data_IF_863559446633
#
_entry.id   IF_863559446633
#
_cell.length_a   1.000
_cell.length_b   1.000
_cell.length_c   1.000
_cell.angle_alpha   90.00
_cell.angle_beta   90.00
_cell.angle_gamma   90.00
#
_symmetry.space_group_name_H-M   'P 1'
#
loop_
_entity.id
_entity.type
_entity.pdbx_description
1 polymer ?
#
# COMPACT_ATOMS: atom_id res chain seq x y z
N UNK A 1 -52.07 27.90 17.33
CA UNK A 1 -51.47 26.27 17.71
C UNK A 1 -51.15 26.23 16.21
N UNK A 2 -49.72 26.47 14.97
CA UNK A 2 -49.75 25.04 14.15
C UNK A 2 -48.26 25.66 13.01
N UNK A 3 -48.27 27.04 12.74
CA UNK A 3 -47.13 27.49 11.78
C UNK A 3 -45.43 26.88 12.86
N UNK A 4 -45.47 26.87 13.63
CA UNK A 4 -43.85 26.18 14.11
C UNK A 4 -43.94 24.57 14.08
N UNK A 5 -44.99 24.28 14.47
CA UNK A 5 -45.04 22.51 14.28
C UNK A 5 -45.00 22.55 12.58
N UNK A 6 -45.54 22.52 11.52
CA UNK A 6 -45.56 22.17 10.47
C UNK A 6 -43.51 22.52 9.66
N UNK A 7 -42.93 23.79 10.55
CA UNK A 7 -41.80 23.51 9.80
C UNK A 7 -40.69 22.71 10.56
N UNK A 8 -41.30 21.49 11.85
CA UNK A 8 -40.44 20.88 12.55
C UNK A 8 -40.80 19.15 11.86
N UNK A 9 -41.91 19.23 11.39
CA UNK A 9 -42.33 18.10 10.46
C UNK A 9 -41.72 18.12 9.40
N UNK A 10 -41.39 19.15 8.68
CA UNK A 10 -40.88 19.52 7.64
C UNK A 10 -39.53 19.32 7.15
N UNK A 11 -39.15 19.61 8.31
CA UNK A 11 -37.32 19.03 8.41
C UNK A 11 -36.89 18.15 8.73
N UNK A 12 -37.75 17.52 9.75
CA UNK A 12 -37.93 15.87 9.85
C UNK A 12 -38.05 15.08 8.85
N UNK A 13 -38.82 15.54 8.30
CA UNK A 13 -39.60 15.06 6.51
C UNK A 13 -37.95 14.77 5.39
N UNK A 14 -37.34 16.25 5.89
CA UNK A 14 -36.42 16.15 4.47
C UNK A 14 -34.90 15.43 5.12
N UNK A 15 -35.13 15.53 6.49
CA UNK A 15 -33.38 14.56 6.77
C UNK A 15 -34.17 13.22 6.59
N UNK A 16 -34.92 12.90 6.84
CA UNK A 16 -35.19 11.94 6.62
C UNK A 16 -35.08 11.28 5.11
N UNK A 17 -35.62 11.73 4.38
CA UNK A 17 -35.44 11.41 2.57
C UNK A 17 -34.07 11.50 2.36
N UNK A 18 -33.15 12.45 3.40
CA UNK A 18 -31.71 12.54 3.00
C UNK A 18 -30.92 11.49 3.22
N UNK A 19 -31.42 10.82 4.69
CA UNK A 19 -31.39 9.34 4.98
C UNK A 19 -31.40 8.28 4.30
N UNK A 20 -32.65 8.15 3.53
CA UNK A 20 -33.18 7.33 2.75
C UNK A 20 -32.45 7.23 1.24
N UNK A 21 -32.06 8.40 0.51
CA UNK A 21 -31.36 8.46 -0.43
C UNK A 21 -30.10 8.24 -0.37
N UNK A 22 -29.06 8.27 0.85
CA UNK A 22 -27.99 8.38 1.29
C UNK A 22 -27.65 6.54 1.53
N UNK A 23 -29.01 5.47 2.03
CA UNK A 23 -29.37 4.45 2.32
C UNK A 23 -28.93 4.02 0.92
N UNK A 24 -30.33 4.07 0.24
CA UNK A 24 -30.25 3.66 -1.18
C UNK A 24 -29.23 3.45 -2.28
N UNK A 25 -28.28 4.89 -2.11
CA UNK A 25 -26.93 5.15 -3.09
C UNK A 25 -25.99 4.14 -3.05
N UNK A 26 -26.08 4.25 -1.49
CA UNK A 26 -24.98 3.03 -0.51
C UNK A 26 -25.44 1.51 -0.98
N UNK A 27 -26.34 1.06 -1.01
CA UNK A 27 -26.91 -0.06 -1.20
C UNK A 27 -26.82 0.01 -2.67
N UNK A 28 -27.49 0.35 -3.81
CA UNK A 28 -27.07 0.84 -5.10
C UNK A 28 -25.68 0.64 -5.58
N UNK A 29 -24.79 1.72 -4.81
CA UNK A 29 -23.67 1.01 -5.32
C UNK A 29 -22.91 -0.28 -5.09
N UNK A 30 -23.25 -1.39 -3.85
CA UNK A 30 -22.82 -2.47 -3.45
C UNK A 30 -24.21 -3.68 -4.43
N UNK A 31 -25.06 -3.37 -5.27
CA UNK A 31 -26.49 -3.91 -6.26
C UNK A 31 -25.55 -4.56 -7.74
N UNK A 32 -24.28 -3.85 -8.13
CA UNK A 32 -24.02 -3.78 -9.03
C UNK A 32 -22.57 -4.99 -9.57
N UNK A 33 -22.41 -5.60 -8.07
CA UNK A 33 -21.14 -6.28 -7.87
C UNK A 33 -22.08 -7.93 -7.59
N UNK A 34 -22.04 -8.98 -8.76
CA UNK A 34 -22.47 -10.34 -7.96
C UNK A 34 -21.04 -11.23 -8.74
N UNK A 35 -21.55 -11.85 -8.10
CA UNK A 35 -20.31 -13.46 -8.00
C UNK A 35 -20.01 -13.29 -9.93
N UNK A 36 -21.33 -13.53 -10.44
CA UNK A 36 -21.45 -13.75 -11.60
C UNK A 36 -20.42 -13.17 -12.41
N UNK A 37 -20.15 -11.59 -12.70
CA UNK A 37 -19.44 -11.33 -13.28
C UNK A 37 -18.00 -11.15 -13.13
N UNK A 38 -17.86 -11.92 -12.18
CA UNK A 38 -16.33 -11.79 -11.74
C UNK A 38 -15.70 -13.27 -13.21
N UNK A 39 -14.60 -12.49 -13.67
CA UNK A 39 -13.30 -13.38 -14.44
C UNK A 39 -13.00 -14.30 -13.71
N UNK A 40 -13.26 -15.52 -14.15
CA UNK A 40 -12.47 -16.95 -13.16
C UNK A 40 -10.97 -17.14 -13.65
N UNK A 41 -10.73 -16.44 -14.63
CA UNK A 41 -8.85 -17.00 -15.01
C UNK A 41 -8.47 -15.62 -16.29
N UNK A 42 -7.53 -15.06 -15.36
CA UNK A 42 -6.98 -14.47 -16.59
C UNK A 42 -5.43 -15.15 -16.85
N UNK A 43 -5.04 -15.12 -18.20
CA UNK A 43 -4.00 -16.17 -18.57
C UNK A 43 -3.19 -15.51 -19.62
N UNK A 44 -3.44 -13.92 -19.80
CA UNK A 44 -2.55 -13.25 -20.05
C UNK A 44 -2.92 -11.79 -20.18
N UNK A 45 -1.97 -11.10 -20.91
CA UNK A 45 -2.08 -9.28 -20.91
C UNK A 45 -3.95 -9.25 -21.91
N UNK A 46 -3.26 -9.88 -22.97
CA UNK A 46 -5.09 -9.41 -23.90
C UNK A 46 -6.15 -9.83 -23.23
N UNK A 47 -6.28 -10.67 -22.51
CA UNK A 47 -7.48 -11.49 -21.59
C UNK A 47 -7.84 -10.50 -20.43
N UNK A 48 -6.54 -10.05 -19.60
CA UNK A 48 -7.02 -8.95 -18.86
C UNK A 48 -7.36 -7.65 -18.97
N UNK A 49 -6.94 -6.94 -20.75
CA UNK A 49 -7.61 -5.73 -21.03
C UNK A 49 -8.54 -5.96 -21.61
N UNK A 50 -9.10 -7.02 -21.82
CA UNK A 50 -10.53 -7.21 -22.41
C UNK A 50 -11.77 -7.45 -21.34
N UNK A 51 -10.93 -7.77 -19.74
CA UNK A 51 -11.99 -8.02 -18.44
C UNK A 51 -12.36 -6.71 -17.91
N UNK A 52 -13.51 -6.55 -17.24
CA UNK A 52 -13.81 -5.36 -16.95
C UNK A 52 -13.44 -5.78 -15.18
N UNK A 53 -13.47 -7.09 -14.66
CA UNK A 53 -12.99 -7.62 -13.47
C UNK A 53 -12.32 -8.64 -13.27
N UNK A 54 -10.87 -8.12 -13.88
CA UNK A 54 -9.71 -9.09 -14.08
C UNK A 54 -9.42 -9.79 -12.39
N UNK A 55 -9.45 -10.80 -12.25
CA UNK A 55 -8.81 -11.74 -11.44
C UNK A 55 -7.18 -11.57 -11.66
N UNK A 56 -6.54 -11.13 -10.36
CA UNK A 56 -5.00 -10.84 -9.98
C UNK A 56 -4.83 -11.49 -9.25
N UNK A 57 -5.61 -12.35 -7.80
CA UNK A 57 -4.41 -13.18 -7.35
C UNK A 57 -5.59 -13.69 -6.62
N UNK A 58 -5.15 -15.10 -5.95
CA UNK A 58 -6.29 -15.85 -5.22
C UNK A 58 -5.77 -17.25 -4.33
N UNK A 59 -6.44 -17.15 -3.50
CA UNK A 59 -6.49 -18.75 -2.36
C UNK A 59 -7.36 -19.11 -2.57
N UNK A 60 -8.29 -20.43 -3.41
CA UNK A 60 -9.32 -20.58 -3.42
C UNK A 60 -9.59 -21.63 -2.56
N UNK A 61 -8.79 -22.33 -1.56
CA UNK A 61 -9.07 -23.21 -0.48
C UNK A 61 -9.31 -22.05 0.89
N UNK A 62 -9.40 -21.26 0.88
CA UNK A 62 -9.71 -19.70 1.51
C UNK A 62 -11.10 -19.10 0.98
N UNK A 63 -11.09 -19.55 0.46
CA UNK A 63 -12.25 -18.12 -0.47
C UNK A 63 -11.99 -16.82 -0.63
N UNK A 64 -10.65 -16.89 -1.00
CA UNK A 64 -10.25 -15.84 -1.09
C UNK A 64 -9.71 -15.48 -2.58
N UNK A 65 -10.07 -13.72 -2.91
CA UNK A 65 -9.73 -13.88 -4.35
C UNK A 65 -9.67 -12.03 -5.00
N UNK A 66 -8.97 -11.44 -5.46
CA UNK A 66 -8.49 -10.46 -5.28
C UNK A 66 -9.01 -9.85 -6.76
N UNK A 67 -9.84 -8.97 -7.31
CA UNK A 67 -10.21 -8.66 -8.86
C UNK A 67 -9.63 -7.62 -9.18
N UNK A 68 -9.07 -6.61 -9.97
CA UNK A 68 -9.15 -5.09 -10.63
C UNK A 68 -10.15 -4.76 -11.16
N UNK A 69 -10.68 -3.26 -11.16
CA UNK A 69 -11.69 -2.72 -11.78
C UNK A 69 -10.86 -1.97 -12.97
N UNK A 70 -11.56 -3.12 -14.06
CA UNK A 70 -10.44 -2.18 -15.28
C UNK A 70 -11.77 -1.47 -16.07
N UNK A 71 -11.53 -0.02 -15.92
CA UNK A 71 -12.33 1.01 -16.57
C UNK A 71 -11.91 1.27 -18.58
N UNK A 72 -11.22 0.76 -19.06
CA UNK A 72 -10.52 0.61 -20.01
C UNK A 72 -9.73 1.97 -20.04
N UNK A 73 -9.04 2.54 -18.67
CA UNK A 73 -8.42 3.53 -18.47
C UNK A 73 -6.88 2.92 -18.21
N UNK A 74 -5.65 3.60 -18.76
CA UNK A 74 -4.28 2.86 -18.27
C UNK A 74 -4.07 3.20 -16.76
N UNK A 75 -5.07 3.56 -16.45
CA UNK A 75 -4.74 4.17 -14.82
C UNK A 75 -4.80 2.76 -13.01
N UNK A 76 -5.17 1.62 -14.09
CA UNK A 76 -5.23 0.57 -12.77
C UNK A 76 -5.29 0.73 -11.55
N UNK A 77 -6.70 1.49 -11.68
CA UNK A 77 -7.20 2.51 -9.87
C UNK A 77 -8.44 1.15 -9.29
N UNK A 78 -8.09 0.95 -8.34
CA UNK A 78 -9.30 -0.14 -7.46
C UNK A 78 -9.98 -1.76 -7.86
N UNK A 79 -9.41 -2.20 -6.28
CA UNK A 79 -9.86 -3.41 -6.54
C UNK A 79 -11.07 -3.66 -5.89
N UNK A 80 -11.42 -5.26 -6.10
CA UNK A 80 -12.47 -5.92 -5.37
C UNK A 80 -11.76 -7.07 -4.96
N UNK A 81 -12.35 -7.41 -3.35
CA UNK A 81 -11.53 -8.59 -2.76
C UNK A 81 -13.01 -9.34 -2.03
N UNK A 82 -12.99 -10.58 -2.87
CA UNK A 82 -14.04 -11.40 -1.99
C UNK A 82 -13.19 -12.40 -1.39
N UNK A 83 -14.15 -12.48 -0.13
CA UNK A 83 -13.06 -13.31 1.05
C UNK A 83 -14.42 -13.99 1.74
N UNK A 84 -14.66 -15.18 1.40
CA UNK A 84 -15.85 -15.98 2.09
C UNK A 84 -17.02 -15.60 1.45
N UNK A 85 -18.50 -15.32 2.34
CA UNK A 85 -19.56 -14.64 1.42
C UNK A 85 -18.89 -13.13 1.23
N UNK A 86 -18.32 -11.96 1.34
CA UNK A 86 -17.81 -10.86 1.64
C UNK A 86 -17.12 -10.71 0.71
N UNK A 87 -17.82 -9.35 -0.02
CA UNK A 87 -17.42 -8.84 -1.40
C UNK A 87 -17.71 -7.20 -0.80
N UNK A 88 -16.50 -7.20 -0.79
CA UNK A 88 -16.01 -5.34 -0.68
C UNK A 88 -14.93 -4.49 -2.16
N UNK A 89 -15.27 -3.53 -2.36
CA UNK A 89 -14.11 -2.59 -3.11
C UNK A 89 -13.43 -1.56 -2.63
N UNK A 90 -12.38 -1.40 -2.96
CA UNK A 90 -11.14 -0.13 -2.45
C UNK A 90 -11.15 0.12 -3.75
N UNK A 91 -10.37 1.56 -2.92
CA UNK A 91 -9.73 2.47 -4.17
C UNK A 91 -8.19 2.57 -3.60
N UNK A 92 -7.46 0.62 -4.18
CA UNK A 92 -6.10 0.73 -4.14
C UNK A 92 -5.92 0.07 -5.44
N UNK A 93 -4.72 0.99 -6.00
CA UNK A 93 -4.04 0.63 -7.27
C UNK A 93 -3.28 -0.58 -7.13
N UNK A 94 -3.35 -1.06 -8.10
CA UNK A 94 -3.25 -2.61 -8.35
C UNK A 94 -2.04 -3.71 -9.07
N UNK A 95 -1.78 -2.37 -10.17
CA UNK A 95 -0.95 -3.07 -11.17
C UNK A 95 0.36 -1.81 -11.70
N UNK A 96 1.43 -1.86 -11.72
CA UNK A 96 1.96 -1.14 -13.09
C UNK A 96 1.73 -1.20 -14.63
N UNK A 97 2.26 -0.38 -15.20
CA UNK A 97 2.06 -0.86 -16.90
C UNK A 97 2.88 -1.92 -17.38
N UNK A 98 3.99 -2.00 -16.75
CA UNK A 98 4.75 -3.60 -16.64
C UNK A 98 3.60 -4.63 -16.26
N UNK A 99 2.54 -4.81 -15.55
CA UNK A 99 1.84 -6.06 -15.64
C UNK A 99 2.35 -7.07 -14.65
N UNK A 100 2.85 -6.35 -13.32
CA UNK A 100 3.06 -7.63 -12.33
C UNK A 100 2.04 -8.02 -11.40
N UNK A 101 1.73 -9.19 -11.15
CA UNK A 101 0.55 -9.42 -10.58
C UNK A 101 0.77 -9.27 -8.84
N UNK A 102 0.04 -9.15 -7.94
CA UNK A 102 -0.43 -9.09 -6.63
C UNK A 102 0.66 -10.55 -6.34
N UNK A 103 1.28 -10.13 -5.04
CA UNK A 103 2.06 -11.24 -4.31
C UNK A 103 1.27 -11.73 -3.15
N UNK A 104 0.43 -13.14 -2.81
CA UNK A 104 -0.34 -13.06 -1.79
C UNK A 104 0.78 -14.24 -0.79
N UNK A 105 0.25 -13.94 0.20
CA UNK A 105 1.16 -14.09 2.05
C UNK A 105 -0.28 -14.36 3.05
N UNK A 106 -0.13 -16.16 3.35
CA UNK A 106 -1.21 -15.98 4.73
C UNK A 106 0.18 -15.95 6.10
N UNK A 107 -0.57 -14.83 6.99
CA UNK A 107 0.25 -15.44 8.29
C UNK A 107 -0.82 -14.90 9.71
N UNK A 108 -0.60 -15.53 10.65
CA UNK A 108 -1.37 -15.64 11.52
C UNK A 108 -0.76 -14.99 12.67
N UNK A 109 -1.88 -13.78 13.20
CA UNK A 109 -1.46 -12.98 14.39
C UNK A 109 -2.55 -13.40 15.45
N UNK A 110 -2.04 -14.32 16.62
CA UNK A 110 -2.88 -14.50 17.49
C UNK A 110 -3.33 -15.94 17.34
N UNK A 111 -4.88 -15.95 16.94
CA UNK A 111 -6.08 -16.31 16.70
C UNK A 111 -6.23 -15.97 14.85
N UNK A 112 -5.80 -14.65 15.02
CA UNK A 112 -6.53 -14.45 13.48
C UNK A 112 -5.30 -14.86 12.20
N UNK A 113 -6.43 -15.21 11.16
CA UNK A 113 -5.51 -14.87 9.53
C UNK A 113 -5.52 -14.04 8.94
N UNK A 114 -4.30 -13.46 8.46
CA UNK A 114 -4.79 -12.53 7.84
C UNK A 114 -3.97 -12.79 6.13
N UNK A 115 -4.32 -12.17 5.49
CA UNK A 115 -3.80 -12.75 3.80
C UNK A 115 -3.45 -11.00 3.65
N UNK A 116 -1.87 -11.20 3.44
CA UNK A 116 -1.17 -10.08 2.98
C UNK A 116 -1.27 -9.76 1.28
N UNK A 117 -1.44 -8.99 0.61
CA UNK A 117 -1.09 -9.22 -0.67
C UNK A 117 -0.39 -7.69 -0.91
N UNK A 118 0.86 -7.52 -1.51
CA UNK A 118 1.51 -6.73 -2.17
C UNK A 118 1.43 -6.04 -3.54
N UNK A 119 0.90 -5.24 -3.91
CA UNK A 119 0.23 -4.32 -5.02
C UNK A 119 1.34 -3.88 -5.91
N UNK A 120 1.77 -3.98 -7.16
CA UNK A 120 3.04 -3.11 -7.57
C UNK A 120 2.38 -1.38 -8.46
N UNK A 121 2.49 -0.60 -7.27
CA UNK A 121 1.79 0.95 -7.93
C UNK A 121 2.91 1.59 -8.72
N UNK A 122 2.54 3.20 -9.08
CA UNK A 122 3.71 3.85 -9.81
C UNK A 122 3.93 4.84 -8.73
N UNK A 123 5.54 5.10 -8.66
CA UNK A 123 5.64 6.70 -7.83
C UNK A 123 5.55 7.51 -8.55
N UNK A 124 5.14 8.27 -9.65
CA UNK A 124 5.19 8.50 -10.91
C UNK A 124 6.32 8.89 -11.28
N UNK A 125 7.30 8.12 -11.24
CA UNK A 125 9.06 8.67 -11.16
C UNK A 125 9.30 7.31 -11.98
N UNK A 126 9.07 6.61 -12.97
CA UNK A 126 9.16 5.38 -13.73
C UNK A 126 9.85 4.38 -12.84
N UNK A 127 9.60 4.63 -11.17
CA UNK A 127 10.28 3.66 -10.12
C UNK A 127 8.67 2.89 -9.27
N UNK A 128 9.33 1.62 -9.22
CA UNK A 128 8.63 0.58 -8.44
C UNK A 128 8.53 1.00 -7.15
N UNK A 129 7.28 0.94 -6.78
CA UNK A 129 6.75 1.06 -5.12
C UNK A 129 5.55 -0.04 -5.28
N UNK A 130 5.67 -1.08 -3.96
CA UNK A 130 5.08 -1.87 -3.65
C UNK A 130 4.18 -1.58 -2.31
N UNK A 131 2.80 -1.44 -2.73
CA UNK A 131 1.88 -1.41 -1.28
C UNK A 131 0.98 -2.51 -1.22
N UNK A 132 1.87 -2.57 0.49
CA UNK A 132 1.20 -3.52 0.99
C UNK A 132 -0.28 -3.62 1.68
N UNK A 133 -1.14 -4.31 1.74
CA UNK A 133 -2.41 -4.40 2.25
C UNK A 133 -2.50 -5.68 3.30
N UNK A 134 -3.09 -6.12 4.31
CA UNK A 134 -3.76 -7.24 4.85
C UNK A 134 -5.22 -7.20 4.93
N UNK A 135 -5.52 -8.28 4.21
CA UNK A 135 -7.31 -9.01 4.69
C UNK A 135 -7.60 -9.85 5.65
N UNK A 136 -8.89 -9.74 6.04
CA UNK A 136 -8.84 -10.52 7.37
C UNK A 136 -10.27 -10.00 7.68
N UNK A 137 -11.30 -11.39 8.29
CA UNK A 137 -12.30 -11.44 8.55
C UNK A 137 -12.52 -11.26 10.41
N UNK A 138 -13.15 -10.76 10.90
CA UNK A 138 -13.49 -10.45 12.28
C UNK A 138 -14.51 -11.55 12.88
N UNK A 139 -14.79 -11.50 13.89
CA UNK A 139 -15.45 -13.06 14.03
C UNK A 139 -17.00 -12.86 14.02
N UNK A 140 -17.31 -11.91 13.03
CA UNK A 140 -18.63 -12.01 12.56
C UNK A 140 -18.75 -11.79 11.14
N UNK A 141 -17.42 -12.73 10.42
CA UNK A 141 -17.14 -12.47 9.15
C UNK A 141 -17.29 -11.49 8.51
N UNK A 142 -16.95 -10.51 9.12
CA UNK A 142 -17.27 -8.80 7.83
C UNK A 142 -15.34 -8.92 7.74
N UNK A 143 -15.44 -8.73 6.41
CA UNK A 143 -13.89 -8.36 5.73
C UNK A 143 -13.54 -6.68 6.03
N UNK A 144 -12.37 -7.26 6.99
CA UNK A 144 -11.52 -5.78 7.19
C UNK A 144 -10.16 -5.65 6.61
N UNK A 145 -10.06 -4.27 6.42
CA UNK A 145 -8.67 -4.35 6.24
C UNK A 145 -7.45 -3.72 7.08
N UNK A 146 -6.12 -3.53 7.28
CA UNK A 146 -4.60 -3.46 7.11
C UNK A 146 -3.82 -2.74 5.76
N UNK A 147 -3.55 -1.55 6.36
CA UNK A 147 -2.56 -0.66 5.79
C UNK A 147 -1.09 -0.52 5.65
N UNK A 148 -0.11 -1.13 5.43
CA UNK A 148 0.92 -0.50 5.55
C UNK A 148 1.72 0.38 5.26
N UNK A 149 1.19 2.10 5.53
CA UNK A 149 1.36 2.46 5.01
C UNK A 149 2.57 3.37 4.59
N UNK A 150 2.89 3.58 3.99
CA UNK A 150 4.17 5.11 3.63
C UNK A 150 4.50 5.91 4.53
N UNK A 151 3.67 6.48 5.40
CA UNK A 151 3.77 7.68 6.46
C UNK A 151 4.29 6.98 7.52
N UNK A 152 3.82 5.62 7.95
CA UNK A 152 4.44 5.10 9.06
C UNK A 152 5.69 3.96 8.96
N UNK A 153 6.05 3.61 8.10
CA UNK A 153 7.40 3.58 7.32
C UNK A 153 8.19 4.50 7.99
N UNK A 154 8.15 5.30 7.01
CA UNK A 154 8.56 6.45 6.91
C UNK A 154 9.07 6.63 8.37
N UNK A 155 8.00 7.17 8.87
CA UNK A 155 8.21 7.47 10.77
C UNK A 155 8.98 6.88 11.31
N UNK A 156 8.48 5.56 11.28
CA UNK A 156 9.79 4.37 12.06
C UNK A 156 11.50 4.38 11.68
N UNK A 157 11.37 5.06 10.08
CA UNK A 157 12.96 4.93 9.85
C UNK A 157 13.43 6.15 9.96
N UNK A 158 12.56 7.30 10.21
CA UNK A 158 13.43 8.81 10.78
C UNK A 158 13.70 8.23 12.13
N UNK A 159 13.24 8.15 13.02
CA UNK A 159 13.16 7.52 14.55
C UNK A 159 14.45 6.60 14.10
N UNK A 160 15.05 5.66 13.78
CA UNK A 160 15.85 4.65 13.64
C UNK A 160 16.84 4.91 12.65
N UNK A 161 16.85 5.92 11.47
CA UNK A 161 18.64 6.12 11.01
C UNK A 161 18.63 8.15 11.05
N UNK A 162 19.49 7.69 12.03
CA UNK A 162 20.68 9.27 11.83
C UNK A 162 21.24 8.86 10.65
N UNK A 163 21.75 10.50 10.15
CA UNK A 163 22.98 10.55 9.39
C UNK A 163 23.94 11.87 9.87
N UNK A 164 25.07 11.62 9.64
CA UNK A 164 25.78 13.00 9.94
C UNK A 164 27.43 13.16 8.66
N UNK A 165 27.02 14.80 8.18
CA UNK A 165 28.14 14.44 7.46
C UNK A 165 29.43 14.93 7.72
N UNK A 166 30.49 13.59 7.48
CA UNK A 166 32.03 14.16 8.01
C UNK A 166 32.79 15.02 7.70
N UNK A 167 32.87 14.46 6.58
CA UNK A 167 33.37 15.89 5.55
C UNK A 167 32.83 15.83 3.78
N UNK A 168 33.46 16.65 3.15
CA UNK A 168 32.31 16.60 2.25
C UNK A 168 31.76 15.55 1.28
N UNK A 169 32.63 14.44 1.31
CA UNK A 169 32.57 13.12 0.40
C UNK A 169 32.21 11.69 1.71
N UNK A 170 32.35 12.13 2.77
CA UNK A 170 31.39 10.55 3.40
C UNK A 170 30.43 11.43 4.48
N UNK A 171 30.00 10.43 4.21
CA UNK A 171 28.42 10.37 5.39
C UNK A 171 28.25 9.15 6.11
N UNK A 172 28.34 9.43 7.25
CA UNK A 172 28.21 8.61 8.68
C UNK A 172 26.47 8.07 8.30
N UNK A 173 26.16 7.15 8.45
CA UNK A 173 24.57 6.36 8.53
C UNK A 173 24.68 5.85 10.15
N UNK A 174 23.64 6.12 10.92
CA UNK A 174 23.98 5.54 12.50
C UNK A 174 22.55 5.19 12.45
N UNK A 175 22.26 3.87 12.82
CA UNK A 175 21.08 2.63 13.09
C UNK A 175 20.95 2.63 14.29
N UNK A 176 19.98 2.90 15.22
CA UNK A 176 19.24 3.00 16.53
C UNK A 176 20.82 3.05 17.30
N UNK A 177 21.18 4.01 16.92
CA UNK A 177 22.37 4.85 17.86
C UNK A 177 23.43 3.58 18.00
N UNK A 178 23.31 2.62 17.18
CA UNK A 178 24.69 1.22 17.61
C UNK A 178 25.53 1.43 16.04
N UNK A 179 24.72 0.82 15.10
CA UNK A 179 25.54 0.16 13.48
C UNK A 179 26.03 1.68 13.23
N UNK A 180 26.83 1.54 13.02
CA UNK A 180 27.34 3.27 11.82
C UNK A 180 27.90 2.08 10.19
N UNK A 181 27.71 3.40 9.33
CA UNK A 181 27.90 2.60 8.02
C UNK A 181 28.28 3.93 7.57
N UNK A 182 29.36 3.78 6.78
CA UNK A 182 30.33 5.14 5.79
C UNK A 182 29.94 4.71 4.31
N UNK A 183 29.78 6.05 3.50
CA UNK A 183 29.25 6.13 2.73
C UNK A 183 30.14 7.21 1.64
N UNK A 184 30.89 6.96 1.05
CA UNK A 184 31.71 7.88 -0.02
C UNK A 184 30.71 7.96 -0.94
N UNK A 185 30.26 9.37 -0.88
CA UNK A 185 29.56 10.19 -1.73
C UNK A 185 30.27 10.74 -3.09
N UNK A 186 31.44 10.67 -3.07
CA UNK A 186 32.22 11.10 -4.62
C UNK A 186 31.64 10.27 -5.56
N UNK A 187 31.02 8.92 -5.38
CA UNK A 187 30.87 8.38 -6.56
C UNK A 187 29.35 8.45 -7.20
N UNK A 188 28.32 9.10 -6.46
CA UNK A 188 27.20 10.15 -6.47
C UNK A 188 27.16 11.44 -6.86
N UNK A 189 28.36 12.10 -6.40
CA UNK A 189 28.21 13.41 -6.76
C UNK A 189 29.45 14.17 -7.79
N UNK A 190 28.70 15.12 -8.41
CA UNK A 190 29.14 16.22 -9.34
C UNK A 190 30.25 17.10 -8.35
N UNK A 191 31.60 17.71 -8.71
CA UNK A 191 32.05 18.36 -8.19
C UNK A 191 31.25 19.93 -7.41
N UNK A 192 30.49 20.15 -7.89
CA UNK A 192 28.89 21.47 -8.08
C UNK A 192 28.06 21.27 -7.20
N UNK A 193 27.87 19.56 -6.68
CA UNK A 193 27.24 19.23 -5.74
C UNK A 193 27.35 19.15 -4.07
N UNK A 194 26.21 19.53 -3.45
CA UNK A 194 26.72 19.67 -2.21
C UNK A 194 25.09 18.61 -1.76
N UNK A 195 25.97 17.95 -0.71
CA UNK A 195 24.61 17.42 -0.25
C UNK A 195 23.93 17.86 0.58
N UNK A 196 22.71 17.41 1.01
CA UNK A 196 21.61 18.13 1.54
C UNK A 196 20.72 17.60 2.76
N UNK A 197 20.16 16.32 1.74
CA UNK A 197 19.47 15.21 3.00
C UNK A 197 19.67 13.69 2.64
N UNK A 198 18.73 12.95 3.37
CA UNK A 198 18.95 11.45 2.86
C UNK A 198 17.05 11.62 2.76
N UNK A 199 16.58 10.86 1.72
CA UNK A 199 15.25 10.35 2.02
C UNK A 199 15.05 8.48 1.46
N UNK A 200 14.38 8.11 1.53
CA UNK A 200 13.62 7.04 1.43
C UNK A 200 12.24 6.98 1.07
N UNK A 201 11.89 5.51 0.19
CA UNK A 201 10.07 5.49 0.05
C UNK A 201 9.63 6.08 -1.54
N UNK A 202 11.03 6.35 -2.32
CA UNK A 202 10.40 6.25 -3.54
C UNK A 202 10.82 4.71 -4.62
N UNK A 203 11.45 4.38 -3.81
CA UNK A 203 11.65 2.65 -4.11
C UNK A 203 11.52 1.92 -2.84
N UNK A 204 10.12 0.95 -3.09
CA UNK A 204 9.96 -0.01 -2.30
C UNK A 204 9.37 -1.03 -3.07
N UNK A 205 9.59 -2.35 -2.19
CA UNK A 205 9.60 -3.84 -2.41
C UNK A 205 8.99 -4.49 -1.21
N UNK A 206 7.80 -5.41 -1.23
CA UNK A 206 7.53 -6.54 -0.03
C UNK A 206 8.64 -7.81 -0.95
N UNK A 207 9.03 -8.48 -0.08
CA UNK A 207 9.03 -10.10 0.02
C UNK A 207 8.83 -10.77 0.98
N UNK A 208 8.84 -12.38 0.95
CA UNK A 208 7.79 -13.15 1.48
C UNK A 208 8.63 -14.03 1.94
N UNK A 209 9.60 -14.97 1.09
CA UNK A 209 10.61 -15.47 1.23
C UNK A 209 10.54 -16.22 2.43
N UNK A 210 10.96 -15.64 3.93
CA UNK A 210 11.58 -15.88 4.81
C UNK A 210 11.10 -15.02 6.15
N UNK A 211 9.74 -14.46 6.07
CA UNK A 211 8.94 -13.52 6.45
C UNK A 211 8.35 -12.60 6.09
N UNK A 212 8.00 -11.74 6.40
CA UNK A 212 7.36 -10.27 5.57
C UNK A 212 9.12 -9.64 5.57
N UNK A 213 9.76 -9.17 4.42
CA UNK A 213 10.22 -8.06 4.12
C UNK A 213 9.96 -6.92 3.81
N UNK A 214 10.77 -5.96 3.86
CA UNK A 214 10.79 -4.58 3.02
C UNK A 214 12.24 -4.14 3.11
N UNK A 215 12.37 -3.72 1.45
CA UNK A 215 13.63 -3.13 0.88
C UNK A 215 13.25 -1.94 0.59
N UNK A 216 13.95 -1.00 1.01
CA UNK A 216 13.88 0.53 0.78
C UNK A 216 14.98 1.03 -0.26
N UNK A 217 14.74 1.87 -1.41
CA UNK A 217 16.25 2.66 -1.76
C UNK A 217 16.46 3.69 -0.74
N UNK A 218 17.78 4.23 -0.52
CA UNK A 218 18.19 5.07 0.54
C UNK A 218 18.61 6.01 -0.40
N UNK A 219 18.46 7.77 -0.75
CA UNK A 219 18.33 8.23 -1.83
C UNK A 219 19.24 9.55 -1.51
N UNK A 220 20.13 9.95 -1.75
CA UNK A 220 20.59 11.04 -0.87
C UNK A 220 20.24 12.57 -2.23
N UNK A 221 19.82 13.73 -1.50
CA UNK A 221 19.39 15.03 -2.16
C UNK A 221 20.89 15.77 -2.38
N UNK A 222 20.97 16.35 -3.18
CA UNK A 222 21.99 17.19 -3.66
C UNK A 222 21.98 19.04 -4.43
N UNK A 223 22.71 19.72 -3.75
CA UNK A 223 22.15 20.66 -4.49
C UNK A 223 22.24 20.85 -6.15
N UNK A 224 21.96 21.47 -7.17
CA UNK A 224 22.31 21.76 -8.33
C UNK A 224 21.64 20.51 -9.10
N UNK A 225 20.84 19.43 -8.59
CA UNK A 225 20.14 18.51 -9.50
C UNK A 225 18.64 18.28 -9.20
N UNK A 226 18.20 17.90 -9.72
CA UNK A 226 16.34 17.35 -9.20
C UNK A 226 15.99 16.24 -8.88
N UNK A 227 16.95 15.56 -9.50
CA UNK A 227 16.77 13.70 -9.65
C UNK A 227 17.76 13.27 -8.45
N UNK A 228 17.06 13.13 -7.01
CA UNK A 228 18.32 12.24 -6.16
C UNK A 228 18.99 10.80 -6.26
N UNK A 229 19.75 10.50 -5.97
CA UNK A 229 20.73 9.16 -5.87
C UNK A 229 20.84 8.57 -5.25
N UNK A 230 20.53 6.99 -5.40
CA UNK A 230 20.56 6.43 -5.01
C UNK A 230 21.93 5.56 -4.44
N UNK A 231 21.93 6.00 -2.79
CA UNK A 231 23.56 5.76 -2.27
C UNK A 231 23.26 4.21 -1.59
N UNK A 232 22.30 3.44 -1.15
CA UNK A 232 22.27 2.05 -0.88
C UNK A 232 20.71 1.84 -0.33
N UNK A 233 20.79 0.62 0.18
CA UNK A 233 19.52 0.19 0.17
C UNK A 233 19.30 -0.11 1.74
N UNK A 234 18.03 0.47 1.92
CA UNK A 234 17.71 -0.26 3.57
C UNK A 234 16.97 -1.62 3.53
N UNK A 235 17.12 -2.33 4.61
CA UNK A 235 16.31 -4.00 4.97
C UNK A 235 15.62 -3.85 6.17
N UNK A 236 14.79 -4.50 6.02
CA UNK A 236 14.12 -4.54 7.44
C UNK A 236 13.18 -5.75 6.97
N UNK A 237 12.56 -6.43 8.62
CA UNK A 237 11.46 -7.26 8.97
C UNK A 237 10.55 -6.37 9.28
N UNK A 238 9.23 -7.04 8.84
CA UNK A 238 8.10 -6.25 8.85
C UNK A 238 7.41 -7.11 10.12
N UNK A 239 7.25 -6.49 11.37
CA UNK A 239 6.80 -7.62 11.97
C UNK A 239 5.51 -6.55 12.33
N UNK A 240 3.92 -7.26 12.42
CA UNK A 240 2.57 -7.17 12.84
C UNK A 240 2.14 -7.58 14.19
N UNK A 241 1.58 -6.78 14.96
CA UNK A 241 1.53 -7.02 16.30
C UNK A 241 -0.44 -7.48 16.43
N UNK A 242 -0.70 -7.44 17.73
CA UNK A 242 -1.76 -8.08 17.51
C UNK A 242 -2.81 -6.84 17.66
N UNK A 243 -2.55 -6.11 17.83
CA UNK A 243 -3.45 -5.06 17.20
C UNK A 243 -3.48 -4.44 15.64
N UNK A 244 -3.03 -5.45 14.84
CA UNK A 244 -2.79 -4.95 13.29
C UNK A 244 -2.03 -3.64 13.37
N UNK A 245 -1.28 -3.30 14.14
CA UNK A 245 -0.42 -1.92 13.77
C UNK A 245 0.97 -3.05 13.14
N UNK A 246 1.98 -2.24 12.83
CA UNK A 246 3.29 -3.39 12.15
C UNK A 246 4.29 -1.60 13.00
N UNK A 247 5.37 -2.51 13.00
CA UNK A 247 6.99 -2.17 12.96
C UNK A 247 8.02 -2.69 12.43
N UNK A 248 9.01 -1.82 11.53
CA UNK A 248 10.53 -2.38 11.07
C UNK A 248 11.02 -2.78 12.62
N UNK A 249 11.81 -3.93 12.43
CA UNK A 249 12.66 -4.50 13.36
C UNK A 249 13.67 -5.04 12.23
N UNK A 250 15.22 -4.98 13.00
CA UNK A 250 16.39 -5.71 12.24
C UNK A 250 16.71 -4.56 11.08
N UNK A 251 16.11 -3.19 11.65
CA UNK A 251 17.07 -2.51 10.16
C UNK A 251 18.01 -2.18 9.64
N UNK A 252 18.39 -2.28 9.01
CA UNK A 252 20.29 -2.33 8.14
C UNK A 252 20.24 -1.51 7.06
N UNK A 253 21.80 -1.24 6.87
CA UNK A 253 21.52 -0.58 5.51
C UNK A 253 22.68 -1.77 4.54
N UNK A 254 22.63 -1.83 3.34
CA UNK A 254 23.07 -2.19 2.30
C UNK A 254 23.88 -1.23 1.54
N UNK A 255 25.19 -1.35 1.16
CA UNK A 255 25.68 -0.93 -0.18
C UNK A 255 25.80 -1.37 -1.26
#
# INVERSE_FOLDING_TARGET
MNVKRKYIYFGIAVILAGLVILYLNKHQANKELSFDKLDKNITNEDTFKKSKYPLLAEIPEKNFYVYGINDNTDNYKGIIVRYGNELKKYDIKYMTPMFVLPKLKIVQIGQQEIILCSFNTESGSEVYIEDLYGFYQDSKNFLNIMNFSADNYKKQLNEAINYKLQSDNVLDIIINNKDLYDIDLKNFKDSNWNFEKISYGNNVSFSFDSGINITLGMEAYFTNIVTPQYIGTIKADVVINEDKSFILDNIKVEK
#
